data_IF_318178841435
#
_entry.id   IF_318178841435
#
_cell.length_a   1.000
_cell.length_b   1.000
_cell.length_c   1.000
_cell.angle_alpha   90.00
_cell.angle_beta   90.00
_cell.angle_gamma   90.00
#
_symmetry.space_group_name_H-M   'P 1'
#
loop_
_entity.id
_entity.type
_entity.pdbx_description
1 polymer ?
#
# COMPACT_ATOMS: atom_id res chain seq x y z
N UNK A 1 28.36 32.64 21.51
CA UNK A 1 27.72 31.83 20.07
C UNK A 1 26.24 31.89 21.21
N UNK A 2 25.23 32.53 20.87
CA UNK A 2 24.24 31.63 21.45
C UNK A 2 23.60 31.13 20.65
N UNK A 3 23.19 29.71 21.14
CA UNK A 3 22.30 28.61 21.05
C UNK A 3 21.01 28.96 20.79
N UNK A 4 20.76 28.95 19.57
CA UNK A 4 19.48 28.94 19.54
C UNK A 4 18.55 27.57 19.65
N UNK A 5 18.03 27.49 20.69
CA UNK A 5 17.37 25.95 20.90
C UNK A 5 16.21 26.08 20.07
N UNK A 6 15.76 25.55 19.08
CA UNK A 6 15.06 25.27 18.21
C UNK A 6 13.73 24.02 18.51
N UNK A 7 12.94 24.55 19.42
CA UNK A 7 11.62 24.36 20.07
C UNK A 7 11.12 24.25 18.93
N UNK A 8 11.25 22.36 18.11
CA UNK A 8 9.92 22.02 17.88
C UNK A 8 8.60 22.77 17.82
N UNK A 9 8.23 23.11 17.27
CA UNK A 9 6.81 24.15 17.06
C UNK A 9 5.86 22.47 16.95
N UNK A 10 5.23 22.21 17.79
CA UNK A 10 3.95 21.27 17.97
C UNK A 10 2.91 21.40 16.77
N UNK A 11 3.06 21.05 16.03
CA UNK A 11 2.18 21.11 15.12
C UNK A 11 0.41 20.90 15.18
N UNK A 12 -0.29 21.77 15.82
CA UNK A 12 -1.38 21.88 16.41
C UNK A 12 -2.50 22.00 15.13
N UNK A 13 -3.26 21.32 14.62
CA UNK A 13 -4.39 21.41 13.66
C UNK A 13 -5.71 21.15 13.90
N UNK A 14 -6.70 22.06 13.10
CA UNK A 14 -8.08 21.51 13.14
C UNK A 14 -8.48 20.56 11.94
N UNK A 15 -8.69 19.65 11.91
CA UNK A 15 -9.16 18.49 10.87
C UNK A 15 -10.37 18.88 10.17
N UNK A 16 -11.04 19.16 9.00
CA UNK A 16 -12.03 19.61 8.30
C UNK A 16 -12.75 18.67 7.16
N UNK A 17 -13.85 18.37 7.16
CA UNK A 17 -14.75 17.28 6.98
C UNK A 17 -15.82 17.93 6.18
N UNK A 18 -16.38 17.83 4.57
CA UNK A 18 -17.41 18.19 4.20
C UNK A 18 -18.69 16.80 3.93
N UNK A 19 -19.47 17.03 4.33
CA UNK A 19 -20.53 16.12 4.81
C UNK A 19 -21.48 16.18 3.41
N UNK A 20 -21.64 15.22 2.13
CA UNK A 20 -22.28 15.83 1.19
C UNK A 20 -22.94 14.23 1.06
N UNK A 21 -24.44 13.71 0.17
CA UNK A 21 -25.34 13.00 0.20
C UNK A 21 -24.49 12.20 -0.46
N UNK A 22 -23.26 11.68 -1.21
CA UNK A 22 -22.62 11.02 -1.64
C UNK A 22 -21.51 10.20 -0.48
N UNK A 23 -21.01 11.11 0.36
CA UNK A 23 -20.60 10.62 0.88
C UNK A 23 -21.07 9.73 3.06
N UNK A 24 -20.39 8.63 2.95
CA UNK A 24 -21.16 7.64 3.42
C UNK A 24 -20.86 7.97 5.30
N UNK A 25 -19.67 8.53 5.40
CA UNK A 25 -19.46 8.79 7.08
C UNK A 25 -18.62 9.31 7.24
N UNK A 26 -18.64 10.73 7.56
CA UNK A 26 -17.37 11.98 7.03
C UNK A 26 -17.00 12.01 8.55
N UNK A 27 -17.28 11.65 9.82
CA UNK A 27 -16.77 11.46 10.96
C UNK A 27 -15.87 10.31 11.32
N UNK A 28 -16.03 9.18 10.80
CA UNK A 28 -15.33 8.11 10.53
C UNK A 28 -13.95 8.32 9.85
N UNK A 29 -14.06 9.08 8.46
CA UNK A 29 -12.89 10.03 7.57
C UNK A 29 -12.03 10.44 8.06
N UNK A 30 -12.69 11.40 9.06
CA UNK A 30 -12.17 12.44 9.95
C UNK A 30 -11.59 11.99 11.52
N UNK A 31 -11.86 10.47 11.71
CA UNK A 31 -10.97 9.96 12.82
C UNK A 31 -10.00 9.43 12.44
N UNK A 32 -10.05 8.74 10.94
CA UNK A 32 -8.92 8.08 9.82
C UNK A 32 -7.60 9.46 9.68
N UNK A 33 -8.33 10.57 8.52
CA UNK A 33 -7.31 11.83 8.82
C UNK A 33 -6.52 12.02 10.32
N UNK A 34 -7.35 11.66 11.56
CA UNK A 34 -6.53 12.03 12.83
C UNK A 34 -5.38 11.59 13.47
N UNK A 35 -5.56 10.26 12.29
CA UNK A 35 -4.49 9.17 12.70
C UNK A 35 -3.73 9.64 12.13
N UNK A 36 -3.71 9.66 10.50
CA UNK A 36 -2.90 10.02 9.47
C UNK A 36 -2.00 11.53 10.11
N UNK A 37 -2.82 11.88 10.70
CA UNK A 37 -2.13 13.51 11.39
C UNK A 37 -1.00 13.27 12.72
N UNK A 38 -1.73 12.46 13.62
CA UNK A 38 -0.78 11.96 14.56
C UNK A 38 0.56 11.11 14.04
N UNK A 39 0.40 10.53 13.12
CA UNK A 39 1.10 9.79 12.49
C UNK A 39 2.49 10.27 11.83
N UNK A 40 2.15 11.61 11.07
CA UNK A 40 2.89 12.68 10.50
C UNK A 40 3.41 13.80 11.88
N UNK A 41 3.02 13.29 12.79
CA UNK A 41 3.22 14.37 14.52
C UNK A 41 2.77 15.77 14.44
N UNK A 42 1.34 15.68 13.81
CA UNK A 42 0.97 16.33 14.27
C UNK A 42 -0.59 16.33 15.68
N UNK A 43 -0.84 17.24 16.18
CA UNK A 43 -1.44 17.16 17.33
C UNK A 43 -3.01 17.48 16.72
N UNK A 44 -3.71 16.73 16.54
CA UNK A 44 -5.30 17.53 16.36
C UNK A 44 -6.11 17.92 17.33
N UNK A 45 -6.62 19.01 17.57
CA UNK A 45 -6.92 19.91 18.32
C UNK A 45 -8.42 19.90 18.57
N UNK A 46 -9.20 19.86 17.11
CA UNK A 46 -10.52 19.85 16.65
C UNK A 46 -10.67 19.53 15.12
N UNK A 47 -12.01 19.10 15.51
CA UNK A 47 -12.60 18.42 14.12
C UNK A 47 -13.83 18.71 13.43
N UNK A 48 -14.41 19.49 12.60
CA UNK A 48 -15.21 20.40 12.07
C UNK A 48 -16.04 19.75 10.74
N UNK A 49 -16.97 19.50 10.77
CA UNK A 49 -17.88 18.70 9.61
C UNK A 49 -18.63 19.80 9.14
N UNK A 50 -19.12 19.99 8.09
CA UNK A 50 -19.67 21.07 7.37
C UNK A 50 -20.86 20.19 6.20
N UNK A 51 -22.24 20.13 6.82
CA UNK A 51 -23.46 19.67 6.04
C UNK A 51 -23.39 20.43 4.73
N UNK A 52 -23.33 19.63 3.47
CA UNK A 52 -23.80 20.48 2.20
C UNK A 52 -24.27 19.57 0.96
N UNK A 53 -24.98 20.46 -0.01
CA UNK A 53 -25.12 19.68 -1.11
C UNK A 53 -23.83 19.32 -1.76
N UNK A 54 -22.67 20.19 -1.94
CA UNK A 54 -21.47 20.19 -2.65
C UNK A 54 -20.68 20.91 -1.87
N UNK A 55 -19.39 20.44 -2.22
CA UNK A 55 -17.91 21.19 -1.94
C UNK A 55 -17.98 22.56 -2.60
N UNK A 56 -17.80 23.50 -1.29
CA UNK A 56 -17.58 24.66 -1.78
C UNK A 56 -16.46 24.78 -3.05
N UNK A 57 -16.46 25.07 -3.96
CA UNK A 57 -15.66 25.65 -5.16
C UNK A 57 -14.64 26.74 -5.19
N UNK A 58 -14.61 27.62 -4.21
CA UNK A 58 -13.79 28.52 -3.82
C UNK A 58 -13.11 28.47 -2.68
N UNK A 59 -13.64 27.60 -1.50
CA UNK A 59 -12.94 27.67 -0.21
C UNK A 59 -13.14 26.37 0.77
N UNK A 60 -13.47 25.14 -0.23
CA UNK A 60 -14.09 23.64 0.47
C UNK A 60 -15.01 24.02 1.18
N UNK A 61 -15.35 24.77 2.11
CA UNK A 61 -16.34 25.49 3.21
C UNK A 61 -16.90 26.37 3.04
N UNK A 62 -17.96 26.50 3.78
CA UNK A 62 -18.97 28.09 3.29
C UNK A 62 -18.33 29.43 4.46
N UNK A 63 -18.50 30.55 3.94
CA UNK A 63 -18.18 31.34 4.63
C UNK A 63 -18.13 31.56 6.36
N UNK A 64 -19.23 31.22 6.74
CA UNK A 64 -19.60 31.09 8.60
C UNK A 64 -18.88 30.01 8.83
N UNK A 65 -18.69 28.69 8.30
CA UNK A 65 -17.99 27.72 8.68
C UNK A 65 -16.40 28.00 8.73
N UNK A 66 -15.98 28.89 7.86
CA UNK A 66 -14.42 29.59 7.93
C UNK A 66 -13.98 30.29 9.17
N UNK A 67 -14.92 31.55 9.39
CA UNK A 67 -15.38 32.03 10.65
C UNK A 67 -15.12 31.24 11.95
N UNK A 68 -16.04 30.14 11.95
CA UNK A 68 -16.05 29.46 13.21
C UNK A 68 -14.72 28.50 13.26
N UNK A 69 -13.59 28.44 12.17
CA UNK A 69 -12.79 27.45 12.48
C UNK A 69 -11.77 28.76 12.72
N UNK A 70 -11.58 30.33 11.64
CA UNK A 70 -11.11 30.72 12.42
C UNK A 70 -10.91 31.32 13.67
N UNK A 71 -12.13 31.07 14.61
CA UNK A 71 -12.26 31.44 15.86
C UNK A 71 -11.74 30.06 16.74
N UNK A 72 -11.65 28.80 16.54
CA UNK A 72 -11.63 27.59 16.74
C UNK A 72 -9.96 27.42 16.90
N UNK A 73 -9.13 28.14 15.47
CA UNK A 73 -7.96 28.53 15.77
C UNK A 73 -7.59 29.06 16.90
N UNK A 74 -7.98 30.31 17.16
CA UNK A 74 -7.70 31.24 18.61
C UNK A 74 -7.72 30.94 19.32
N UNK A 75 -8.79 29.77 19.50
CA UNK A 75 -9.26 29.48 21.10
C UNK A 75 -8.28 28.16 21.52
N UNK A 76 -7.74 27.52 20.51
CA UNK A 76 -6.96 26.23 20.91
C UNK A 76 -5.43 26.55 20.64
N UNK A 77 -4.94 27.64 20.16
CA UNK A 77 -3.81 27.85 19.73
C UNK A 77 -3.26 27.26 18.29
N UNK A 78 -4.26 27.02 17.70
CA UNK A 78 -3.72 25.92 16.54
C UNK A 78 -3.03 26.63 15.42
N UNK A 79 -2.24 25.97 14.59
CA UNK A 79 -1.14 26.79 13.66
C UNK A 79 -1.80 26.49 12.41
N UNK A 80 -2.44 25.39 11.92
CA UNK A 80 -3.10 24.48 10.57
C UNK A 80 -4.27 24.03 11.02
N UNK A 81 -4.70 24.12 9.43
CA UNK A 81 -6.08 22.87 9.42
C UNK A 81 -5.29 22.10 8.21
N UNK A 82 -6.32 20.93 8.39
CA UNK A 82 -5.89 19.60 7.41
C UNK A 82 -7.42 19.37 6.59
N UNK A 83 -7.98 19.78 5.38
CA UNK A 83 -9.11 18.83 4.97
C UNK A 83 -9.15 17.57 4.80
N UNK A 84 -10.17 16.93 4.35
CA UNK A 84 -9.93 15.34 4.26
C UNK A 84 -10.43 15.12 3.10
N UNK A 85 -10.13 15.87 2.13
CA UNK A 85 -10.24 15.58 0.80
C UNK A 85 -9.45 16.66 -0.43
N UNK A 86 -8.95 16.18 -1.25
CA UNK A 86 -8.21 16.79 -2.02
C UNK A 86 -8.40 18.25 -2.27
N UNK A 87 -7.82 19.01 -2.05
CA UNK A 87 -8.12 20.65 -2.58
C UNK A 87 -7.89 21.15 -3.84
N UNK A 88 -8.20 21.92 -4.65
CA UNK A 88 -7.96 22.14 -5.72
C UNK A 88 -7.34 23.54 -5.25
N UNK A 89 -5.68 23.35 -6.38
CA UNK A 89 -5.20 25.29 -5.99
C UNK A 89 -6.02 26.48 -5.39
N UNK A 90 -7.10 26.83 -6.14
CA UNK A 90 -7.66 27.68 -5.71
C UNK A 90 -8.16 27.57 -4.16
N UNK A 91 -8.77 26.74 -3.95
CA UNK A 91 -9.33 26.52 -2.37
C UNK A 91 -8.15 25.98 -1.37
N UNK A 92 -7.39 25.70 -1.61
CA UNK A 92 -6.15 25.88 -0.28
C UNK A 92 -5.62 27.36 -0.78
N UNK A 93 -5.49 27.86 -1.57
CA UNK A 93 -4.90 29.58 -1.76
C UNK A 93 -5.91 30.11 -0.88
N UNK A 94 -7.27 29.95 -1.46
CA UNK A 94 -8.34 30.88 -0.64
C UNK A 94 -8.24 30.84 0.76
N UNK A 95 -8.15 29.23 1.21
CA UNK A 95 -8.57 28.94 2.90
C UNK A 95 -7.99 29.69 3.51
N UNK A 96 -6.14 29.16 3.00
CA UNK A 96 -4.91 30.04 3.75
C UNK A 96 -4.88 31.38 3.84
N UNK A 97 -5.79 32.53 2.79
CA UNK A 97 -5.83 33.61 2.81
C UNK A 97 -7.03 34.11 3.47
N UNK A 98 -8.19 33.28 3.90
CA UNK A 98 -8.72 33.75 5.46
C UNK A 98 -8.84 33.15 6.32
N UNK A 99 -7.91 32.24 6.58
CA UNK A 99 -7.39 31.39 7.70
C UNK A 99 -6.40 32.09 8.32
N UNK A 100 -5.43 32.56 7.79
CA UNK A 100 -4.34 32.83 8.30
C UNK A 100 -3.14 31.87 8.14
N UNK A 101 -3.63 30.79 8.31
CA UNK A 101 -2.84 29.85 8.33
C UNK A 101 -2.08 28.66 7.48
N UNK A 102 -1.08 27.73 8.11
CA UNK A 102 -1.03 26.59 7.39
C UNK A 102 -2.35 25.82 6.58
N UNK A 103 -2.33 25.50 5.74
CA UNK A 103 -3.21 24.68 5.22
C UNK A 103 -3.02 23.27 4.55
N UNK A 104 -3.25 22.44 4.87
CA UNK A 104 -2.97 21.26 4.18
C UNK A 104 -4.39 20.42 3.58
N UNK A 105 -3.75 19.43 2.48
CA UNK A 105 -5.35 18.24 2.29
C UNK A 105 -4.87 17.46 2.60
N UNK A 106 -5.56 16.00 2.77
CA UNK A 106 -5.01 14.91 2.75
C UNK A 106 -3.98 14.31 1.83
N UNK A 107 -3.91 14.47 0.78
CA UNK A 107 -3.13 14.16 -0.30
C UNK A 107 -1.42 14.31 0.18
N UNK A 108 -1.30 15.83 0.85
CA UNK A 108 -0.25 16.44 1.29
C UNK A 108 -0.08 15.99 2.12
N UNK A 109 -0.80 15.36 3.39
CA UNK A 109 -0.61 14.84 4.45
C UNK A 109 0.09 13.15 3.92
N UNK A 110 -0.50 12.56 3.43
CA UNK A 110 -0.02 11.19 2.89
C UNK A 110 1.17 11.47 2.39
N UNK A 111 1.41 12.00 1.58
CA UNK A 111 2.47 12.30 0.49
C UNK A 111 4.00 12.49 1.76
N UNK A 112 3.72 13.62 2.76
CA UNK A 112 4.51 13.91 4.01
C UNK A 112 4.98 12.41 4.66
N UNK A 113 3.58 11.67 5.43
CA UNK A 113 3.97 10.67 5.99
C UNK A 113 5.10 9.77 4.85
N UNK A 114 4.64 9.61 3.67
CA UNK A 114 5.59 9.05 3.29
C UNK A 114 7.27 8.90 2.77
N UNK A 115 7.29 10.81 2.86
CA UNK A 115 8.85 11.05 2.82
C UNK A 115 9.23 11.04 3.83
N UNK A 116 8.83 10.39 5.29
CA UNK A 116 9.30 10.08 6.24
C UNK A 116 9.27 9.20 6.09
N UNK A 117 8.83 8.05 5.47
CA UNK A 117 8.67 6.32 5.53
C UNK A 117 9.61 6.04 4.48
N UNK A 118 10.09 6.38 3.20
CA UNK A 118 10.84 6.06 2.25
C UNK A 118 12.47 5.70 2.47
N UNK A 119 12.49 4.54 2.47
CA UNK A 119 13.59 3.86 2.75
C UNK A 119 14.78 3.93 1.99
N UNK A 120 14.23 3.23 0.95
CA UNK A 120 14.73 2.41 -0.28
C UNK A 120 15.28 3.87 -1.19
N UNK A 121 15.93 3.70 -2.43
CA UNK A 121 16.13 4.49 -3.14
C UNK A 121 15.22 4.47 -3.90
N UNK A 122 14.36 3.44 -4.03
CA UNK A 122 13.05 3.32 -5.20
C UNK A 122 12.05 4.15 -4.63
N UNK A 123 11.37 4.16 -3.22
CA UNK A 123 10.57 4.22 -2.80
C UNK A 123 11.18 6.02 -2.34
N UNK A 124 12.25 6.83 -2.12
CA UNK A 124 12.27 8.27 -2.37
C UNK A 124 12.39 8.37 -3.97
N UNK A 125 12.50 7.76 -4.75
CA UNK A 125 12.22 8.28 -5.79
C UNK A 125 10.82 8.54 -6.61
N UNK A 126 10.45 7.35 -5.87
CA UNK A 126 8.65 7.37 -6.10
C UNK A 126 8.40 8.68 -5.02
N UNK A 127 8.32 8.66 -3.97
CA UNK A 127 7.87 9.68 -3.35
C UNK A 127 7.97 11.12 -3.60
N UNK A 128 9.11 11.56 -4.17
CA UNK A 128 9.48 12.93 -4.80
C UNK A 128 9.31 13.00 -6.12
N UNK A 129 8.67 12.18 -6.82
CA UNK A 129 8.25 12.06 -7.83
C UNK A 129 6.29 12.32 -7.55
N UNK A 130 6.18 11.67 -6.61
CA UNK A 130 4.42 12.17 -6.40
C UNK A 130 4.57 13.65 -5.62
N UNK A 131 5.20 13.88 -5.22
CA UNK A 131 5.44 15.28 -4.41
C UNK A 131 5.54 16.31 -5.66
N UNK A 132 6.45 15.85 -6.68
CA UNK A 132 6.94 16.97 -7.88
C UNK A 132 5.10 16.96 -9.28
N UNK A 133 4.74 15.82 -8.90
CA UNK A 133 3.10 16.22 -9.63
C UNK A 133 2.35 16.37 -8.82
N UNK A 134 2.30 16.47 -7.73
CA UNK A 134 1.21 17.36 -6.76
C UNK A 134 1.21 18.88 -6.93
N UNK A 135 2.98 19.13 -6.73
CA UNK A 135 3.02 20.41 -6.71
C UNK A 135 3.16 21.33 -8.09
N UNK A 136 3.23 20.63 -9.25
CA UNK A 136 3.04 20.39 -10.39
C UNK A 136 1.39 21.26 -11.34
N UNK A 137 1.16 20.53 -10.24
CA UNK A 137 -0.99 20.21 -10.83
C UNK A 137 -1.29 22.13 -10.08
N UNK A 138 -0.54 22.29 -8.90
CA UNK A 138 -0.85 23.07 -8.23
C UNK A 138 -0.38 24.62 -8.60
N UNK A 139 0.71 24.80 -8.81
CA UNK A 139 1.45 25.77 -10.15
C UNK A 139 0.63 26.12 -11.50
N UNK A 140 -0.16 25.04 -11.38
CA UNK A 140 -0.77 25.71 -13.15
C UNK A 140 -2.37 26.12 -12.52
N UNK A 141 -3.01 25.98 -11.40
CA UNK A 141 -4.14 26.52 -11.33
C UNK A 141 -3.86 27.96 -10.27
N UNK A 142 -2.29 28.72 -9.69
CA UNK A 142 -1.59 29.68 -9.79
C UNK A 142 -1.94 30.67 -10.97
N UNK A 143 -1.63 30.08 -11.82
CA UNK A 143 -1.58 30.62 -13.15
C UNK A 143 -2.93 31.59 -13.95
N UNK A 144 -3.83 30.69 -13.71
CA UNK A 144 -5.20 31.15 -13.93
C UNK A 144 -5.67 32.28 -12.99
N UNK A 145 -5.57 31.52 -11.52
CA UNK A 145 -6.07 33.19 -11.14
C UNK A 145 -5.02 34.54 -11.42
N UNK A 146 -4.28 34.08 -11.64
CA UNK A 146 -2.98 35.70 -11.38
C UNK A 146 -3.53 36.21 -13.04
N UNK A 147 -3.50 35.40 -14.24
CA UNK A 147 -3.83 35.70 -15.58
C UNK A 147 -5.35 36.69 -15.54
N UNK A 148 -6.36 36.14 -14.23
CA UNK A 148 -7.72 37.36 -14.40
C UNK A 148 -7.32 38.32 -13.71
N UNK A 149 -6.66 38.54 -12.62
CA UNK A 149 -5.88 39.69 -12.07
C UNK A 149 -5.59 40.52 -13.00
N UNK A 150 -4.86 40.68 -13.80
CA UNK A 150 -3.75 41.01 -15.04
C UNK A 150 -4.37 41.45 -16.19
N UNK A 151 -5.40 42.47 -16.63
CA UNK A 151 -5.53 42.82 -17.47
C UNK A 151 -4.85 43.73 -18.63
N UNK A 152 -4.35 43.34 -19.48
CA UNK A 152 -3.33 43.75 -20.31
C UNK A 152 -2.84 42.62 -21.51
N UNK A 153 -3.54 42.51 -22.71
CA UNK A 153 -2.42 41.72 -23.59
C UNK A 153 -0.87 42.21 -24.17
N UNK A 154 -0.24 41.25 -23.56
CA UNK A 154 1.39 41.42 -24.17
C UNK A 154 2.21 42.02 -22.40
N UNK A 155 1.53 41.62 -21.48
CA UNK A 155 3.10 42.30 -20.51
C UNK A 155 3.13 40.91 -19.56
N UNK A 156 4.13 40.06 -19.74
CA UNK A 156 4.63 38.43 -18.87
C UNK A 156 5.33 39.49 -17.98
N UNK A 157 4.48 39.41 -16.54
CA UNK A 157 5.11 40.08 -15.19
C UNK A 157 6.74 38.98 -14.70
N UNK A 158 7.39 39.73 -14.14
CA UNK A 158 8.43 39.34 -13.25
C UNK A 158 7.91 37.60 -12.90
N UNK A 159 6.90 37.50 -11.86
CA UNK A 159 6.01 36.49 -11.47
C UNK A 159 5.43 35.66 -12.68
N UNK A 160 5.26 36.00 -13.43
CA UNK A 160 4.89 34.81 -14.77
C UNK A 160 6.06 34.35 -15.15
N UNK A 161 7.37 35.17 -15.39
CA UNK A 161 8.54 34.38 -15.67
C UNK A 161 9.44 33.36 -14.80
N UNK A 162 8.87 33.89 -13.53
CA UNK A 162 9.56 32.55 -12.49
C UNK A 162 8.66 31.47 -12.34
N UNK A 163 7.38 31.59 -12.23
CA UNK A 163 6.41 30.39 -12.30
C UNK A 163 6.79 29.39 -13.61
N UNK A 164 6.74 30.46 -14.50
CA UNK A 164 7.46 29.58 -15.91
C UNK A 164 9.00 28.69 -15.84
N UNK A 165 9.66 28.99 -15.10
CA UNK A 165 10.94 28.43 -14.72
C UNK A 165 10.73 27.56 -14.02
N UNK A 166 10.20 27.78 -13.10
CA UNK A 166 10.14 26.42 -11.32
C UNK A 166 9.31 25.56 -12.16
N UNK A 167 8.03 25.69 -13.40
CA UNK A 167 7.63 24.70 -13.72
C UNK A 167 8.50 23.68 -14.74
N UNK A 168 9.33 24.72 -15.42
CA UNK A 168 10.56 23.92 -16.19
C UNK A 168 11.39 23.10 -15.46
N UNK A 169 11.82 23.81 -14.60
CA UNK A 169 12.51 22.89 -13.02
C UNK A 169 11.98 21.58 -12.84
N UNK A 170 10.89 21.50 -12.57
CA UNK A 170 9.94 20.50 -12.01
C UNK A 170 9.62 19.56 -12.80
N UNK A 171 9.19 20.01 -14.21
CA UNK A 171 9.08 18.72 -15.65
C UNK A 171 10.40 18.12 -15.68
N UNK A 172 11.94 19.00 -15.82
CA UNK A 172 13.08 18.77 -16.11
C UNK A 172 13.20 17.37 -15.03
N UNK A 173 13.17 17.35 -13.65
CA UNK A 173 13.44 16.61 -12.80
C UNK A 173 12.32 15.55 -12.70
N UNK A 174 10.85 15.90 -12.73
CA UNK A 174 9.94 14.70 -12.87
C UNK A 174 10.37 13.98 -14.33
N UNK A 175 10.86 14.20 -15.69
CA UNK A 175 11.21 13.27 -16.17
C UNK A 175 12.63 12.57 -16.06
N UNK A 176 13.82 12.93 -15.34
CA UNK A 176 14.41 12.40 -15.01
C UNK A 176 14.76 11.65 -14.03
N UNK A 177 13.43 11.54 -12.62
CA UNK A 177 13.52 10.62 -11.93
C UNK A 177 12.30 9.57 -12.13
N UNK A 178 11.65 9.58 -13.73
CA UNK A 178 10.58 8.85 -14.40
C UNK A 178 11.56 7.53 -14.92
N UNK A 179 12.75 8.45 -15.88
CA UNK A 179 13.61 7.37 -16.29
C UNK A 179 14.52 6.62 -15.41
N UNK A 180 15.09 7.43 -14.37
CA UNK A 180 15.66 6.52 -12.64
C UNK A 180 14.65 5.11 -12.50
N UNK A 181 13.47 5.56 -12.46
CA UNK A 181 12.18 4.42 -12.16
C UNK A 181 12.54 3.65 -13.07
N UNK A 182 12.52 3.43 -14.60
CA UNK A 182 11.97 3.03 -15.37
C UNK A 182 13.79 1.92 -15.04
N UNK A 183 14.58 2.34 -14.93
CA UNK A 183 16.21 1.86 -15.18
C UNK A 183 15.85 0.49 -13.56
N UNK A 184 15.19 0.72 -12.71
CA UNK A 184 15.41 -0.11 -11.58
C UNK A 184 14.14 -0.86 -11.84
N UNK A 185 13.12 -0.70 -12.69
CA UNK A 185 11.46 -1.46 -12.79
C UNK A 185 12.29 -2.63 -13.58
N UNK A 186 13.65 -2.33 -14.46
CA UNK A 186 14.13 -3.54 -15.61
C UNK A 186 15.07 -4.80 -14.66
N UNK A 187 15.63 -4.03 -13.40
CA UNK A 187 16.67 -4.62 -12.61
C UNK A 187 15.72 -5.28 -12.01
N UNK A 188 14.60 -4.82 -11.29
CA UNK A 188 13.28 -5.87 -10.61
C UNK A 188 12.90 -6.57 -11.85
N UNK A 189 12.57 -6.46 -12.84
CA UNK A 189 12.20 -7.79 -13.63
C UNK A 189 13.22 -8.70 -14.01
N UNK A 190 14.42 -8.53 -14.30
CA UNK A 190 15.47 -9.38 -14.08
C UNK A 190 15.39 -10.14 -13.17
N UNK A 191 15.57 -9.78 -11.56
CA UNK A 191 15.42 -10.59 -10.81
C UNK A 191 14.27 -11.02 -10.27
N UNK A 192 12.95 -10.74 -10.72
CA UNK A 192 11.63 -11.48 -10.91
C UNK A 192 12.15 -13.22 -11.78
N UNK A 193 12.30 -12.44 -12.77
CA UNK A 193 12.84 -14.11 -13.67
C UNK A 193 13.57 -14.88 -13.39
N UNK A 194 14.55 -14.62 -12.49
CA UNK A 194 15.36 -15.53 -12.09
C UNK A 194 14.84 -16.36 -10.40
N UNK A 195 13.69 -15.63 -9.95
CA UNK A 195 13.22 -16.13 -8.78
C UNK A 195 11.90 -16.90 -9.45
N UNK A 196 10.95 -16.62 -10.27
CA UNK A 196 10.29 -17.49 -11.49
C UNK A 196 11.51 -19.29 -11.74
N UNK A 197 12.65 -19.03 -12.05
CA UNK A 197 13.09 -20.13 -12.57
C UNK A 197 13.49 -20.82 -11.18
N UNK A 198 13.90 -20.24 -10.05
CA UNK A 198 13.54 -21.21 -8.83
C UNK A 198 12.27 -21.31 -8.51
N UNK A 199 11.39 -21.50 -8.84
CA UNK A 199 9.87 -22.19 -8.68
C UNK A 199 9.45 -22.21 -7.61
N UNK A 200 9.83 -20.55 -6.18
CA UNK A 200 8.97 -20.19 -5.53
C UNK A 200 8.04 -19.66 -5.51
N UNK A 201 7.04 -20.42 -5.50
CA UNK A 201 5.59 -19.42 -5.33
C UNK A 201 5.48 -18.59 -4.15
N UNK A 202 5.13 -17.26 -4.52
CA UNK A 202 4.76 -15.65 -3.76
C UNK A 202 3.52 -15.69 -3.48
N UNK A 203 3.23 -15.54 -2.29
CA UNK A 203 2.39 -14.63 -1.57
C UNK A 203 2.12 -13.17 -1.32
N UNK A 204 1.56 -12.52 -1.88
CA UNK A 204 1.18 -11.10 -1.38
C UNK A 204 0.55 -10.51 -0.51
N UNK A 205 1.14 -10.39 1.04
CA UNK A 205 0.27 -9.70 2.00
C UNK A 205 -0.17 -8.28 1.34
N UNK A 206 -1.73 -8.40 1.68
CA UNK A 206 -2.28 -7.02 1.35
C UNK A 206 -3.32 -6.56 2.21
N UNK A 207 -3.73 -5.65 2.72
CA UNK A 207 -4.99 -5.27 3.68
C UNK A 207 -4.61 -3.59 3.75
N UNK A 208 -5.48 -3.17 4.84
CA UNK A 208 -5.87 -1.87 5.23
C UNK A 208 -4.71 -1.44 6.06
N UNK A 209 -4.28 -0.19 6.25
CA UNK A 209 -3.59 0.51 6.73
C UNK A 209 -3.69 0.17 8.50
N UNK A 210 -2.63 -0.25 8.81
CA UNK A 210 -2.78 -0.61 10.61
C UNK A 210 -4.06 -2.10 11.10
N UNK A 211 -4.00 -2.85 9.85
CA UNK A 211 -4.62 -4.04 10.23
C UNK A 211 -3.55 -5.22 10.06
N UNK A 212 -2.23 -5.31 10.45
CA UNK A 212 -1.44 -6.13 10.99
C UNK A 212 -0.94 -7.07 10.02
N UNK A 213 -0.50 -6.35 9.05
CA UNK A 213 0.34 -6.88 8.05
C UNK A 213 1.87 -7.30 8.30
N UNK A 214 2.23 -6.64 8.53
CA UNK A 214 3.48 -6.41 9.40
C UNK A 214 3.89 -7.03 10.39
N UNK A 215 3.28 -6.83 11.16
CA UNK A 215 2.83 -7.78 12.46
C UNK A 215 2.82 -9.36 12.02
N UNK A 216 2.46 -9.61 11.08
CA UNK A 216 1.77 -11.07 10.45
C UNK A 216 3.47 -11.76 9.95
N UNK A 217 3.71 -10.62 8.92
CA UNK A 217 5.19 -11.16 8.50
C UNK A 217 5.82 -11.55 9.25
N UNK A 218 6.38 -10.51 10.53
CA UNK A 218 7.53 -10.75 11.22
C UNK A 218 7.06 -12.21 12.37
N UNK A 219 5.72 -12.35 12.86
CA UNK A 219 4.87 -13.84 13.49
C UNK A 219 5.04 -14.86 13.02
N UNK A 220 5.09 -14.73 11.44
CA UNK A 220 5.68 -15.95 10.78
C UNK A 220 6.91 -16.40 10.43
N UNK A 221 7.79 -15.46 10.35
CA UNK A 221 8.93 -14.98 9.33
C UNK A 221 10.53 -14.69 10.56
N UNK A 222 10.12 -14.58 11.52
CA UNK A 222 10.76 -13.64 13.03
C UNK A 222 11.70 -12.74 12.18
N UNK A 223 11.09 -12.21 11.32
CA UNK A 223 11.91 -11.08 10.45
C UNK A 223 12.13 -9.78 11.02
N UNK A 224 11.79 -9.40 12.18
CA UNK A 224 11.76 -8.35 12.96
C UNK A 224 12.10 -6.75 12.24
N UNK A 225 10.99 -6.87 11.45
CA UNK A 225 10.86 -5.49 10.52
C UNK A 225 10.05 -4.38 11.70
N UNK A 226 9.81 -3.33 11.08
CA UNK A 226 9.65 -2.69 12.28
C UNK A 226 7.84 -2.66 11.89
N UNK A 227 7.17 -3.40 12.88
CA UNK A 227 5.85 -3.11 13.02
C UNK A 227 4.89 -1.96 14.26
N UNK A 228 4.95 -1.10 13.63
CA UNK A 228 4.36 0.37 14.70
C UNK A 228 2.36 0.10 14.23
N UNK A 229 2.00 0.44 15.62
CA UNK A 229 0.81 0.37 15.66
C UNK A 229 0.02 2.38 14.77
N UNK A 230 0.86 2.52 13.50
CA UNK A 230 0.73 3.64 13.27
C UNK A 230 0.31 3.55 11.54
N UNK A 231 -0.55 4.03 10.62
CA UNK A 231 -0.81 4.02 9.67
C UNK A 231 0.03 3.92 8.86
N UNK A 232 0.74 3.17 7.54
CA UNK A 232 1.81 2.99 6.61
C UNK A 232 3.10 3.16 6.95
N UNK A 233 3.43 2.38 8.64
CA UNK A 233 4.06 2.21 8.98
C UNK A 233 5.31 1.16 7.86
N UNK A 234 4.84 0.23 7.41
CA UNK A 234 5.47 -0.29 5.78
C UNK A 234 5.28 0.50 4.47
N UNK A 235 6.46 1.28 4.19
CA UNK A 235 5.92 1.54 2.78
C UNK A 235 6.84 1.17 1.62
N UNK A 236 8.59 0.57 1.86
CA UNK A 236 9.04 -0.61 0.69
C UNK A 236 8.51 -1.67 1.17
N UNK A 237 8.20 -2.64 -0.06
CA UNK A 237 8.01 -4.41 -0.28
C UNK A 237 9.21 -4.71 0.58
N UNK A 238 8.68 -6.02 1.70
CA UNK A 238 9.56 -6.48 2.36
C UNK A 238 9.37 -7.86 1.72
N UNK A 239 10.36 -8.68 1.80
CA UNK A 239 9.92 -10.24 0.99
C UNK A 239 10.85 -11.08 1.78
N UNK A 240 10.23 -12.11 2.83
CA UNK A 240 10.36 -13.15 3.77
C UNK A 240 10.74 -14.67 3.02
N UNK A 241 11.28 -15.54 3.09
CA UNK A 241 10.97 -16.87 2.59
C UNK A 241 10.04 -17.63 4.07
N UNK A 242 8.89 -18.04 3.95
CA UNK A 242 8.62 -18.93 4.85
C UNK A 242 8.07 -20.45 4.51
N UNK A 243 9.38 -21.08 5.91
CA UNK A 243 9.43 -22.41 5.57
C UNK A 243 8.17 -23.15 6.61
N UNK A 244 7.36 -23.76 5.45
CA UNK A 244 5.79 -25.21 5.90
C UNK A 244 6.58 -26.12 6.65
N UNK A 245 5.49 -26.71 7.09
CA UNK A 245 5.73 -28.14 7.68
C UNK A 245 6.02 -29.47 7.02
N UNK A 246 5.93 -29.33 5.57
CA UNK A 246 6.42 -30.46 4.49
C UNK A 246 7.95 -30.02 3.83
N UNK A 247 8.65 -28.85 4.47
CA UNK A 247 9.74 -28.26 3.83
C UNK A 247 9.38 -27.62 2.80
N UNK A 248 8.75 -27.18 2.39
CA UNK A 248 8.44 -26.72 1.30
C UNK A 248 8.44 -25.00 1.49
N UNK A 249 8.59 -24.05 0.67
CA UNK A 249 8.87 -22.86 1.22
C UNK A 249 8.06 -21.73 0.12
N UNK A 250 7.79 -20.72 0.67
CA UNK A 250 6.68 -19.63 -0.05
C UNK A 250 7.19 -18.63 0.24
N UNK A 251 7.19 -17.61 -0.48
CA UNK A 251 7.79 -16.17 -0.45
C UNK A 251 6.59 -15.12 0.12
N UNK A 252 6.90 -14.65 1.07
CA UNK A 252 5.61 -13.35 1.70
C UNK A 252 6.48 -12.52 1.23
N UNK A 253 5.46 -11.26 0.63
CA UNK A 253 5.91 -10.18 0.29
C UNK A 253 4.97 -8.89 1.15
N UNK A 254 5.47 -8.04 2.17
CA UNK A 254 4.47 -7.37 2.83
C UNK A 254 4.44 -6.17 2.04
N UNK A 255 3.39 -5.61 1.67
CA UNK A 255 2.94 -4.56 0.89
C UNK A 255 2.13 -3.33 1.64
N UNK A 256 2.70 -1.81 0.97
CA UNK A 256 1.92 -0.84 1.84
C UNK A 256 0.56 -1.19 1.71
N UNK A 257 0.09 -0.62 2.81
CA UNK A 257 -1.63 -0.46 3.56
C UNK A 257 -2.28 0.26 2.37
N UNK A 258 -3.74 -0.24 2.10
CA UNK A 258 -4.27 0.49 1.21
C UNK A 258 -5.14 1.68 2.32
N UNK A 259 -5.87 2.61 2.05
CA UNK A 259 -6.49 3.61 2.80
C UNK A 259 -7.76 4.04 2.05
N UNK A 260 -8.76 4.97 2.61
CA UNK A 260 -10.08 5.54 1.69
C UNK A 260 -9.00 6.73 1.15
N UNK A 261 -9.46 6.95 0.08
CA UNK A 261 -9.76 8.35 -0.97
C UNK A 261 -7.99 8.47 -0.95
N UNK A 262 -7.58 7.31 -1.34
CA UNK A 262 -5.83 7.50 -2.08
C UNK A 262 -6.34 8.11 -3.50
N UNK A 263 -5.54 9.44 -3.53
CA UNK A 263 -5.59 9.54 -5.08
C UNK A 263 -4.53 9.09 -5.78
N UNK A 264 -5.91 8.95 -7.28
CA UNK A 264 -4.91 8.31 -8.31
C UNK A 264 -3.88 8.88 -8.88
N UNK A 265 -3.25 9.65 -8.40
CA UNK A 265 -1.88 9.98 -8.45
C UNK A 265 -0.73 9.65 -8.06
N UNK A 266 -1.18 9.01 -6.32
CA UNK A 266 -0.29 8.40 -5.89
C UNK A 266 -0.40 7.06 -5.91
N UNK A 267 -1.84 6.09 -6.35
CA UNK A 267 -1.85 5.05 -6.88
C UNK A 267 -0.62 4.48 -8.35
N UNK A 268 -0.72 5.62 -9.02
CA UNK A 268 0.54 5.63 -9.96
C UNK A 268 2.22 5.82 -9.63
N UNK A 269 1.91 6.25 -8.35
CA UNK A 269 3.42 6.44 -8.05
C UNK A 269 3.62 5.34 -7.23
N UNK A 270 3.29 4.68 -6.74
CA UNK A 270 3.35 3.42 -5.65
C UNK A 270 2.92 2.24 -6.76
N UNK A 271 2.58 2.65 -7.78
CA UNK A 271 1.83 0.86 -8.78
C UNK A 271 3.35 -0.16 -8.53
N UNK A 272 4.65 0.42 -8.14
CA UNK A 272 5.38 -0.71 -8.31
C UNK A 272 5.27 -1.42 -7.44
N UNK A 273 5.09 -0.77 -5.94
CA UNK A 273 5.36 -1.48 -4.83
C UNK A 273 4.09 -2.30 -4.42
N UNK A 274 3.00 -1.66 -5.29
CA UNK A 274 1.88 -2.24 -5.06
C UNK A 274 1.23 -3.64 -6.24
N UNK A 275 1.93 -3.17 -7.19
CA UNK A 275 2.51 -4.39 -8.53
C UNK A 275 2.97 -5.78 -7.62
N UNK A 276 3.42 -5.89 -6.51
CA UNK A 276 4.11 -7.18 -5.87
C UNK A 276 2.24 -7.75 -5.78
N UNK A 277 1.55 -7.24 -5.18
CA UNK A 277 0.16 -8.29 -5.40
C UNK A 277 -0.46 -8.72 -6.58
N UNK A 278 -0.07 -7.42 -7.90
CA UNK A 278 -0.73 -8.56 -9.16
C UNK A 278 0.55 -9.23 -9.90
N UNK A 279 1.62 -9.29 -9.27
CA UNK A 279 2.87 -10.48 -9.70
C UNK A 279 2.62 -11.89 -8.83
N UNK A 280 2.23 -11.41 -7.53
CA UNK A 280 2.18 -12.96 -6.71
C UNK A 280 1.26 -13.65 -7.08
N UNK A 281 1.87 -15.22 -6.94
CA UNK A 281 0.89 -16.64 -7.44
C UNK A 281 -0.21 -16.47 -6.54
N UNK A 282 -0.43 -15.87 -5.31
CA UNK A 282 -1.58 -16.15 -4.10
C UNK A 282 -1.84 -14.47 -3.21
N UNK A 283 -2.78 -14.22 -2.76
CA UNK A 283 -2.82 -12.93 -2.22
C UNK A 283 -3.95 -13.70 -0.65
N UNK A 284 -3.17 -12.86 0.14
CA UNK A 284 -3.28 -13.41 2.01
C UNK A 284 -3.72 -11.65 2.06
N UNK A 285 -5.10 -11.38 2.23
CA UNK A 285 -6.07 -10.11 2.79
C UNK A 285 -5.70 -10.10 4.08
N UNK A 286 -5.58 -9.63 4.46
CA UNK A 286 -5.14 -8.96 6.20
C UNK A 286 -6.49 -8.00 6.67
N UNK A 287 -6.99 -8.37 7.35
CA UNK A 287 -8.68 -7.70 7.89
C UNK A 287 -8.65 -7.37 8.92
N UNK A 288 -8.66 -6.42 9.94
CA UNK A 288 -9.12 -5.83 10.99
C UNK A 288 -10.26 -6.37 11.41
N UNK A 289 -10.75 -7.47 12.00
CA UNK A 289 -12.04 -7.74 12.55
C UNK A 289 -12.95 -6.54 13.80
N UNK A 290 -11.44 -6.70 14.33
CA UNK A 290 -11.89 -5.25 15.36
C UNK A 290 -12.35 -3.77 14.85
N UNK A 291 -12.45 -3.63 13.64
CA UNK A 291 -12.94 -2.11 13.27
C UNK A 291 -14.07 -2.45 12.78
N UNK A 292 -15.29 -1.43 13.44
CA UNK A 292 -16.04 -1.26 12.38
C UNK A 292 -16.56 -1.23 11.48
N UNK A 293 -15.63 -0.44 10.93
CA UNK A 293 -15.87 0.05 9.28
C UNK A 293 -15.22 -1.47 8.69
N UNK A 294 -14.80 -2.57 9.21
CA UNK A 294 -13.64 -3.52 8.35
C UNK A 294 -14.06 -4.23 7.27
N UNK A 295 -16.03 -4.50 7.19
CA UNK A 295 -16.51 -4.33 5.63
C UNK A 295 -16.37 -3.43 4.40
N UNK A 296 -16.07 -2.11 5.17
CA UNK A 296 -16.18 -1.06 4.38
C UNK A 296 -14.54 -0.82 3.34
N UNK A 297 -13.71 -1.26 4.92
CA UNK A 297 -11.94 -1.65 4.59
C UNK A 297 -11.90 -2.74 3.51
N UNK A 298 -12.80 -3.91 3.36
CA UNK A 298 -12.63 -5.33 2.80
C UNK A 298 -13.16 -4.31 1.61
N UNK A 299 -14.08 -4.08 1.50
CA UNK A 299 -14.69 -3.27 0.07
C UNK A 299 -13.45 -2.64 -0.77
N UNK A 300 -12.74 -1.26 -0.06
CA UNK A 300 -11.59 -0.60 -0.51
C UNK A 300 -10.19 -1.67 -0.44
N UNK A 301 -10.35 -2.72 -0.57
CA UNK A 301 -9.39 -3.27 -0.63
C UNK A 301 -9.28 -3.87 -2.07
N UNK A 302 -10.74 -4.74 -2.10
CA UNK A 302 -11.10 -5.63 -3.32
C UNK A 302 -11.07 -4.74 -4.79
N UNK A 303 -11.73 -3.43 -4.23
CA UNK A 303 -11.51 -1.97 -5.72
C UNK A 303 -10.63 -1.66 -5.88
N UNK A 304 -8.95 -1.85 -4.63
CA UNK A 304 -7.60 -1.12 -5.74
C UNK A 304 -7.16 -2.15 -5.82
N UNK A 305 -7.36 -3.63 -5.08
CA UNK A 305 -6.80 -4.91 -6.42
C UNK A 305 -7.59 -4.88 -7.63
N UNK A 306 -8.14 -4.62 -7.93
CA UNK A 306 -9.04 -4.72 -9.31
C UNK A 306 -8.46 -3.46 -9.73
N UNK A 307 -8.28 -2.13 -9.13
CA UNK A 307 -7.82 -1.41 -10.68
C UNK A 307 -6.13 -1.50 -10.42
N UNK A 308 -5.68 -2.24 -9.71
CA UNK A 308 -4.18 -2.85 -9.98
C UNK A 308 -4.06 -3.52 -10.72
N UNK A 309 -5.10 -4.64 -11.18
CA UNK A 309 -5.40 -5.81 -12.65
C UNK A 309 -5.03 -7.36 -11.92
N UNK A 310 -4.79 -7.30 -9.98
CA UNK A 310 -4.70 -8.17 -9.32
C UNK A 310 -5.59 -9.38 -9.58
N UNK A 311 -6.47 -9.38 -10.35
CA UNK A 311 -7.35 -10.56 -10.38
C UNK A 311 -7.46 -11.48 -11.05
N UNK A 312 -8.17 -12.68 -10.35
CA UNK A 312 -7.97 -13.85 -11.14
C UNK A 312 -6.71 -15.31 -10.20
N UNK A 313 -6.73 -14.43 -9.21
CA UNK A 313 -5.72 -14.87 -8.15
C UNK A 313 -6.61 -15.54 -6.77
N UNK A 314 -6.04 -16.46 -6.07
CA UNK A 314 -6.56 -17.46 -4.85
C UNK A 314 -6.31 -16.44 -3.52
N UNK A 315 -7.09 -16.13 -3.02
CA UNK A 315 -7.11 -15.06 -1.98
C UNK A 315 -7.51 -15.83 -0.92
N UNK A 316 -6.85 -15.43 0.25
CA UNK A 316 -6.97 -16.06 1.56
C UNK A 316 -7.08 -14.73 2.44
N UNK A 317 -8.14 -14.58 3.11
CA UNK A 317 -8.79 -13.58 3.69
C UNK A 317 -8.47 -13.96 5.19
N UNK A 318 -7.41 -13.33 6.21
CA UNK A 318 -7.17 -13.42 7.40
C UNK A 318 -8.36 -12.37 8.11
N UNK A 319 -9.20 -12.90 8.84
CA UNK A 319 -9.89 -12.38 9.94
C UNK A 319 -9.01 -11.91 11.02
N UNK A 320 -8.06 -10.83 11.40
CA UNK A 320 -7.13 -10.04 12.11
C UNK A 320 -7.49 -9.77 13.87
N UNK A 321 -6.54 -9.81 14.32
CA UNK A 321 -7.05 -9.56 15.84
C UNK A 321 -8.08 -9.85 17.02
N UNK A 322 -8.49 -10.98 16.60
CA UNK A 322 -9.49 -12.10 16.90
C UNK A 322 -9.32 -11.70 18.70
N UNK A 323 -8.11 -11.38 18.96
CA UNK A 323 -8.20 -10.91 20.70
C UNK A 323 -8.74 -9.94 20.83
N UNK A 324 -9.68 -8.51 20.12
CA UNK A 324 -9.87 -7.63 20.60
C UNK A 324 -10.92 -7.52 19.70
N UNK A 325 -12.07 -8.37 18.91
CA UNK A 325 -13.17 -8.68 18.64
C UNK A 325 -14.31 -9.22 19.61
N UNK A 326 -15.06 -8.38 19.97
CA UNK A 326 -16.39 -8.47 20.27
C UNK A 326 -18.21 -8.23 19.65
N UNK A 327 -18.38 -9.50 19.30
CA UNK A 327 -19.79 -9.69 18.62
C UNK A 327 -19.39 -10.89 17.29
N UNK A 328 -20.37 -10.47 16.30
CA UNK A 328 -20.26 -11.48 15.39
C UNK A 328 -19.42 -11.62 14.09
N UNK A 329 -18.97 -12.72 13.97
CA UNK A 329 -17.83 -12.98 13.07
C UNK A 329 -17.79 -12.47 11.77
N UNK A 330 -17.15 -11.86 10.97
CA UNK A 330 -17.06 -10.69 10.12
C UNK A 330 -16.91 -12.17 8.95
N UNK A 331 -17.21 -11.92 8.04
CA UNK A 331 -17.66 -13.64 7.03
C UNK A 331 -16.78 -12.83 5.13
N UNK A 332 -16.11 -13.15 4.70
CA UNK A 332 -15.44 -12.91 3.19
C UNK A 332 -16.05 -13.95 2.21
N UNK A 333 -16.88 -13.59 1.51
CA UNK A 333 -17.52 -13.81 0.36
C UNK A 333 -16.61 -14.34 -1.10
N UNK A 334 -15.84 -13.49 -0.58
CA UNK A 334 -14.82 -13.61 -2.54
C UNK A 334 -13.65 -13.78 -2.32
N UNK A 335 -13.38 -14.15 -0.59
CA UNK A 335 -11.88 -15.17 -0.38
C UNK A 335 -12.37 -16.82 -1.04
N UNK A 336 -11.27 -17.21 -1.46
CA UNK A 336 -11.42 -19.10 -1.67
C UNK A 336 -10.93 -19.69 -0.36
N UNK A 337 -10.48 -18.74 0.68
CA UNK A 337 -9.95 -18.96 2.40
C UNK A 337 -10.50 -18.13 3.17
N UNK A 338 -10.75 -18.55 4.67
CA UNK A 338 -10.94 -17.55 5.26
C UNK A 338 -10.48 -18.21 6.68
N UNK A 339 -9.49 -17.58 7.65
CA UNK A 339 -8.80 -18.22 8.52
C UNK A 339 -9.05 -17.00 9.41
N UNK A 340 -9.73 -17.52 10.86
CA UNK A 340 -9.82 -16.24 12.42
C UNK A 340 -8.15 -16.56 12.52
N UNK A 341 -7.33 -15.25 12.81
CA UNK A 341 -5.52 -15.34 13.57
C UNK A 341 -5.84 -13.81 14.54
N UNK A 342 -4.79 -13.71 15.31
CA UNK A 342 -4.24 -12.65 15.66
C UNK A 342 -2.93 -12.96 15.60
N UNK A 343 -2.32 -11.95 14.53
CA UNK A 343 -0.92 -11.55 14.18
C UNK A 343 0.05 -11.72 15.24
N UNK A 344 -0.25 -11.28 16.30
CA UNK A 344 -0.13 -10.48 17.91
C UNK A 344 0.37 -11.64 18.75
N UNK A 345 -0.69 -12.81 18.91
CA UNK A 345 -0.78 -13.84 19.68
C UNK A 345 -0.17 -15.40 19.08
N UNK A 346 0.25 -15.12 17.48
CA UNK A 346 -0.04 -16.45 17.00
C UNK A 346 -0.93 -17.46 16.40
N UNK A 347 -1.94 -16.66 17.27
CA UNK A 347 -3.37 -17.82 17.63
C UNK A 347 -3.41 -17.67 15.80
N UNK A 348 -4.36 -19.07 15.28
CA UNK A 348 -4.89 -19.23 13.97
C UNK A 348 -3.42 -19.23 12.69
N UNK A 349 -2.90 -18.86 13.08
CA UNK A 349 -1.20 -19.17 11.67
C UNK A 349 -1.10 -20.15 11.80
N UNK A 350 -1.17 -21.20 12.61
CA UNK A 350 -0.95 -22.97 12.13
C UNK A 350 -2.18 -23.39 10.87
N UNK A 351 -3.45 -22.58 10.97
CA UNK A 351 -4.09 -23.22 9.90
C UNK A 351 -3.75 -22.68 8.86
N UNK A 352 -3.30 -21.26 8.65
CA UNK A 352 -3.05 -20.37 7.75
C UNK A 352 -1.97 -21.35 6.93
N UNK A 353 -1.20 -21.32 7.76
CA UNK A 353 0.07 -22.79 6.97
C UNK A 353 -0.07 -23.88 6.45
N UNK A 354 -1.61 -25.35 6.91
CA UNK A 354 -1.27 -25.57 6.30
C UNK A 354 -3.27 -25.42 5.15
N UNK A 355 -3.63 -24.55 5.26
CA UNK A 355 -4.11 -23.84 4.07
C UNK A 355 -3.11 -23.03 2.78
N UNK A 356 -2.04 -22.82 3.44
CA UNK A 356 -0.71 -22.27 1.98
C UNK A 356 -0.28 -23.87 1.69
N UNK A 357 -0.11 -24.91 2.93
CA UNK A 357 0.33 -25.98 2.07
C UNK A 357 -0.57 -27.11 0.90
N UNK A 358 -1.64 -27.05 0.82
CA UNK A 358 -3.06 -27.01 0.59
C UNK A 358 -2.77 -26.50 -0.97
N UNK A 359 -2.68 -24.81 -1.05
CA UNK A 359 -3.05 -24.32 -2.28
C UNK A 359 -1.63 -24.44 -2.73
N UNK A 360 -0.52 -25.05 -2.91
CA UNK A 360 0.66 -25.08 -3.39
C UNK A 360 0.31 -26.33 -3.71
N UNK A 361 0.39 -27.65 -2.89
CA UNK A 361 -0.32 -28.56 -3.75
C UNK A 361 -1.90 -28.66 -4.55
N UNK A 362 -2.03 -27.81 -4.72
CA UNK A 362 -3.24 -27.83 -5.72
C UNK A 362 -2.21 -27.12 -7.02
N UNK A 363 -1.29 -26.44 -6.71
CA UNK A 363 0.06 -25.99 -7.83
C UNK A 363 0.39 -26.88 -8.37
N UNK A 364 0.62 -28.63 -7.91
CA UNK A 364 1.13 -29.02 -8.51
C UNK A 364 0.92 -30.07 -9.10
N UNK A 365 1.32 -30.67 -9.90
CA UNK A 365 1.33 -32.35 -10.39
C UNK A 365 1.66 -33.47 -9.71
N UNK A 366 0.88 -34.29 -9.30
CA UNK A 366 1.89 -35.34 -8.57
C UNK A 366 1.76 -36.53 -9.83
N UNK A 367 3.03 -37.31 -9.38
CA UNK A 367 3.54 -38.18 -10.31
C UNK A 367 3.76 -39.40 -9.60
N UNK A 368 4.30 -40.77 -10.15
CA UNK A 368 4.65 -41.93 -9.26
C UNK A 368 5.29 -42.33 -10.38
N UNK A 369 6.91 -42.59 -10.44
CA UNK A 369 7.18 -42.96 -11.62
C UNK A 369 8.53 -43.68 -11.31
N UNK A 370 9.00 -44.53 -12.13
CA UNK A 370 9.82 -45.48 -11.77
C UNK A 370 11.14 -44.56 -13.17
N UNK A 371 12.11 -44.33 -11.95
CA UNK A 371 13.48 -43.82 -12.96
C UNK A 371 14.54 -44.97 -13.09
N UNK A 372 15.27 -44.94 -14.30
CA UNK A 372 16.31 -45.58 -14.65
C UNK A 372 17.34 -45.09 -14.03
N UNK A 373 18.58 -45.59 -13.35
CA UNK A 373 20.03 -44.76 -12.67
C UNK A 373 20.17 -44.16 -13.45
N UNK A 374 20.56 -44.40 -14.80
CA UNK A 374 20.61 -42.92 -15.62
C UNK A 374 19.52 -41.75 -15.60
N UNK A 375 18.61 -41.82 -15.54
CA UNK A 375 17.68 -40.90 -15.07
C UNK A 375 17.46 -39.98 -13.94
N UNK A 376 18.60 -40.43 -12.83
CA UNK A 376 19.00 -39.94 -11.57
C UNK A 376 19.29 -38.20 -11.40
N UNK A 377 19.76 -37.86 -12.64
CA UNK A 377 19.53 -36.11 -12.72
C UNK A 377 18.20 -35.73 -13.18
N UNK A 378 16.91 -36.18 -13.41
CA UNK A 378 16.07 -36.31 -13.32
C UNK A 378 15.19 -35.93 -11.68
N UNK A 379 15.61 -36.89 -10.87
CA UNK A 379 14.71 -36.87 -9.65
C UNK A 379 15.74 -35.61 -8.79
N UNK A 380 16.94 -35.06 -9.42
CA UNK A 380 18.00 -34.40 -8.93
C UNK A 380 17.19 -32.82 -8.69
N UNK A 381 16.38 -32.77 -10.18
CA UNK A 381 15.58 -31.79 -10.64
C UNK A 381 14.01 -31.57 -9.61
N UNK A 382 13.54 -32.70 -9.39
CA UNK A 382 12.72 -33.05 -8.39
C UNK A 382 12.50 -32.37 -7.34
N UNK A 383 13.65 -33.25 -6.51
CA UNK A 383 14.28 -32.55 -5.30
C UNK A 383 14.85 -30.69 -5.42
N UNK A 384 14.82 -30.46 -6.24
CA UNK A 384 15.45 -29.20 -6.46
C UNK A 384 13.97 -27.96 -6.37
N UNK A 385 13.37 -28.14 -7.38
CA UNK A 385 11.89 -28.16 -7.92
C UNK A 385 10.97 -28.11 -7.52
N UNK A 386 10.92 -29.28 -7.28
CA UNK A 386 9.29 -30.39 -6.35
C UNK A 386 9.36 -30.25 -5.13
N UNK A 387 8.42 -31.33 -4.73
CA UNK A 387 8.37 -31.85 -3.49
C UNK A 387 8.26 -33.40 -3.58
N UNK A 388 9.36 -34.20 -2.95
CA UNK A 388 10.10 -35.87 -3.25
C UNK A 388 9.38 -36.13 -1.69
N UNK A 389 8.37 -37.10 -1.78
CA UNK A 389 7.29 -37.86 -0.90
C UNK A 389 7.83 -38.69 -0.79
N UNK A 390 7.89 -39.59 -1.49
CA UNK A 390 9.00 -40.92 -1.11
C UNK A 390 9.66 -41.12 -2.33
N UNK A 391 11.47 -41.97 -2.16
CA UNK A 391 12.15 -42.57 -2.97
C UNK A 391 12.16 -43.96 -2.10
N UNK A 392 12.11 -45.12 -3.34
CA UNK A 392 12.77 -46.38 -3.42
C UNK A 392 13.41 -47.17 -4.05
N UNK A 393 14.62 -47.40 -3.59
CA UNK A 393 15.64 -47.83 -4.36
C UNK A 393 15.07 -49.66 -4.70
N UNK A 394 15.06 -49.99 -6.18
CA UNK A 394 14.76 -51.30 -6.17
C UNK A 394 15.23 -51.46 -7.68
N UNK A 395 15.27 -52.72 -7.65
CA UNK A 395 16.70 -53.69 -8.71
C UNK A 395 16.99 -53.03 -9.87
N UNK A 396 15.15 -52.41 -10.70
CA UNK A 396 15.45 -51.93 -11.89
C UNK A 396 15.09 -50.61 -12.02
N UNK A 397 15.74 -50.03 -10.73
CA UNK A 397 15.40 -48.37 -11.00
C UNK A 397 15.18 -47.70 -9.30
N UNK A 398 14.64 -46.20 -9.35
CA UNK A 398 14.18 -45.74 -8.63
C UNK A 398 13.18 -45.45 -8.37
N UNK A 399 11.88 -45.69 -7.50
CA UNK A 399 10.31 -45.26 -7.93
C UNK A 399 10.01 -44.46 -6.95
N UNK A 400 9.71 -43.50 -7.65
CA UNK A 400 9.35 -41.78 -7.07
C UNK A 400 8.53 -41.47 -7.04
N UNK A 401 7.68 -41.24 -5.68
CA UNK A 401 6.51 -40.09 -5.63
C UNK A 401 6.51 -39.18 -5.46
N UNK A 402 6.15 -38.03 -6.20
CA UNK A 402 6.70 -36.62 -6.04
C UNK A 402 5.41 -35.48 -6.43
N UNK A 403 5.65 -34.34 -6.07
CA UNK A 403 4.75 -33.38 -6.61
C UNK A 403 5.60 -32.57 -7.30
N UNK A 404 5.37 -32.08 -8.56
CA UNK A 404 6.07 -31.31 -9.42
C UNK A 404 5.06 -30.06 -9.80
N UNK A 405 5.91 -29.11 -10.21
CA UNK A 405 5.41 -27.58 -10.75
C UNK A 405 5.12 -28.13 -12.55
N UNK A 406 3.70 -27.78 -12.69
CA UNK A 406 3.30 -27.82 -14.23
C UNK A 406 4.64 -27.85 -15.51
N UNK A 407 5.57 -26.22 -14.78
CA UNK A 407 6.39 -26.07 -15.47
C UNK A 407 7.79 -26.91 -16.19
N UNK A 408 7.77 -27.79 -14.89
CA UNK A 408 8.84 -28.51 -14.85
C UNK A 408 8.66 -30.58 -15.60
N UNK A 409 6.97 -30.61 -15.50
CA UNK A 409 6.30 -32.31 -15.26
C UNK A 409 7.01 -32.95 -16.42
N UNK A 410 6.99 -32.07 -17.37
CA UNK A 410 6.98 -32.95 -18.94
C UNK A 410 9.03 -33.04 -18.59
N UNK A 411 9.92 -32.35 -18.25
CA UNK A 411 10.74 -32.38 -18.48
C UNK A 411 11.67 -33.55 -17.05
N UNK A 412 10.90 -33.60 -16.26
CA UNK A 412 11.06 -34.71 -15.52
C UNK A 412 10.15 -36.13 -15.68
N UNK A 413 9.30 -36.41 -16.40
CA UNK A 413 8.99 -37.39 -17.01
C UNK A 413 9.95 -38.48 -17.66
N UNK A 414 9.98 -39.67 -16.79
CA UNK A 414 10.90 -40.85 -17.28
C UNK A 414 10.63 -41.12 -19.30
N UNK A 415 11.58 -41.26 -19.67
CA UNK A 415 11.81 -42.05 -21.14
C UNK A 415 11.01 -43.14 -21.84
N UNK A 416 10.26 -43.48 -20.84
CA UNK A 416 9.79 -45.24 -21.11
C UNK A 416 8.50 -44.63 -21.27
N UNK A 417 7.73 -43.44 -21.80
CA UNK A 417 6.43 -43.26 -22.37
C UNK A 417 6.06 -42.79 -23.08
N UNK A 418 7.17 -43.21 -24.22
CA UNK A 418 7.32 -42.67 -25.70
C UNK A 418 6.67 -44.18 -26.04
#
# INVERSE_FOLDING_TARGET
MQFYDFKEIEERVILIGVQTEQDEDVAASLDELEELAATAGAVTVGKVIQNREAVHPGTYIGKGKIEEVAALLAAYDANGVICDDELSPAQMNNLERELDCKVMDRTLLILDIFAGRATTSEGKIQVELAQLRYRSARLVGLRESLSRLGGGIGTRGPGEKKLETDRRLIRTRISALKAELAQVEKHRELIRGKRTRGNLKTAAIVGYTNAGKSTLLNTLTGAGILAEDKLFATLDPTTRVLELKDGQQILLTDTVGFIRKLPHHLVEAFKSTLEEAKYADYIIHVLDSSNPQAELQMHTVYETLRELGATGKKIITLLNKQDQVQGEALRDFRADYTVKCSARTGEGLEELKDVLVKLLAESQIYLEELYTYKEAGKIQIIREYGSLLSEEYREDGIFVKARVPAEIFVSVMPKSHK
#
